data_IF_766359109190
#
_entry.id   IF_766359109190
#
_cell.length_a   1.000
_cell.length_b   1.000
_cell.length_c   1.000
_cell.angle_alpha   90.00
_cell.angle_beta   90.00
_cell.angle_gamma   90.00
#
_symmetry.space_group_name_H-M   'P 1'
#
loop_
_entity.id
_entity.type
_entity.pdbx_description
1 polymer ?
#
# COMPACT_ATOMS: atom_id res chain seq x y z
N UNK A 1 11.23 18.71 11.60
CA UNK A 1 11.12 19.58 10.05
C UNK A 1 9.83 18.42 9.79
N UNK A 2 8.70 19.42 9.40
CA UNK A 2 7.61 18.77 8.91
C UNK A 2 8.09 18.40 7.05
N UNK A 3 7.52 16.77 6.74
CA UNK A 3 7.46 16.13 5.48
C UNK A 3 5.94 16.99 4.57
N UNK A 4 6.52 17.32 3.35
CA UNK A 4 5.98 18.19 2.31
C UNK A 4 5.15 16.78 1.81
N UNK A 5 3.69 17.14 2.10
CA UNK A 5 2.56 16.19 1.77
C UNK A 5 2.55 15.81 0.46
N UNK A 6 2.83 16.55 -0.63
CA UNK A 6 3.35 16.11 -1.89
C UNK A 6 4.08 14.79 -2.09
N UNK A 7 5.77 15.56 -1.21
CA UNK A 7 6.45 14.30 -1.07
C UNK A 7 6.48 13.01 -0.85
N UNK A 8 5.52 13.19 0.26
CA UNK A 8 5.08 12.04 0.82
C UNK A 8 4.57 10.94 0.13
N UNK A 9 3.37 11.80 -0.45
CA UNK A 9 2.28 11.23 -1.43
C UNK A 9 3.02 10.41 -2.44
N UNK A 10 4.12 11.39 -3.17
CA UNK A 10 4.70 10.63 -4.30
C UNK A 10 5.46 9.17 -4.07
N UNK A 11 5.93 9.52 -2.71
CA UNK A 11 6.72 8.61 -2.86
C UNK A 11 6.04 7.26 -1.65
N UNK A 12 5.22 7.49 -1.49
CA UNK A 12 4.03 6.83 -0.97
C UNK A 12 3.91 5.45 -2.63
N UNK A 13 3.21 6.50 -3.62
CA UNK A 13 3.00 6.14 -5.07
C UNK A 13 4.48 5.33 -5.63
N UNK A 14 5.08 5.84 -5.57
CA UNK A 14 6.18 5.37 -6.19
C UNK A 14 6.60 3.85 -5.39
N UNK A 15 6.43 3.96 -4.15
CA UNK A 15 6.67 2.25 -3.40
C UNK A 15 5.46 1.25 -3.67
N UNK A 16 4.31 2.25 -3.81
CA UNK A 16 3.00 0.95 -4.09
C UNK A 16 2.54 0.81 -5.54
N UNK A 17 2.71 1.31 -6.58
CA UNK A 17 2.07 1.61 -7.84
C UNK A 17 2.68 0.58 -8.65
N UNK A 18 3.74 0.09 -8.01
CA UNK A 18 4.41 -1.19 -9.01
C UNK A 18 4.00 -2.26 -8.72
N UNK A 19 4.02 -2.33 -7.12
CA UNK A 19 3.26 -3.76 -6.66
C UNK A 19 2.06 -3.80 -7.11
N UNK A 20 0.99 -2.98 -7.26
CA UNK A 20 -0.46 -2.55 -7.28
C UNK A 20 -0.43 -3.27 -8.47
N UNK A 21 0.07 -3.05 -9.50
CA UNK A 21 0.18 -3.07 -10.58
C UNK A 21 0.41 -5.00 -11.36
N UNK A 22 1.25 -4.95 -10.30
CA UNK A 22 1.60 -6.77 -10.28
C UNK A 22 0.69 -7.33 -10.02
N UNK A 23 -0.06 -7.16 -8.42
CA UNK A 23 -1.30 -7.85 -7.93
C UNK A 23 -2.08 -7.81 -9.12
N UNK A 24 -2.58 -6.88 -10.03
CA UNK A 24 -3.43 -6.77 -10.50
C UNK A 24 -3.44 -8.14 -11.73
N UNK A 25 -1.95 -8.01 -12.29
CA UNK A 25 -1.58 -8.60 -13.31
C UNK A 25 -1.60 -10.02 -12.86
N UNK A 26 -1.32 -10.18 -11.74
CA UNK A 26 -1.21 -11.87 -10.74
C UNK A 26 -2.47 -12.39 -10.42
N UNK A 27 -3.52 -11.45 -10.21
CA UNK A 27 -4.89 -11.64 -9.91
C UNK A 27 -5.68 -12.15 -11.40
N UNK A 28 -5.56 -11.20 -11.97
CA UNK A 28 -5.64 -11.83 -13.58
C UNK A 28 -4.96 -13.14 -14.09
N UNK A 29 -4.21 -13.34 -14.00
CA UNK A 29 -3.48 -14.61 -14.60
C UNK A 29 -4.11 -15.51 -13.64
N UNK A 30 -4.03 -15.48 -12.51
CA UNK A 30 -4.52 -16.90 -11.65
C UNK A 30 -6.23 -16.49 -11.88
N UNK A 31 -6.82 -15.86 -12.27
CA UNK A 31 -8.17 -16.22 -12.79
C UNK A 31 -8.82 -16.57 -14.33
N UNK A 32 -7.82 -16.34 -15.00
CA UNK A 32 -7.81 -16.82 -16.76
C UNK A 32 -7.51 -18.51 -16.42
N UNK A 33 -6.33 -18.58 -16.06
CA UNK A 33 -5.44 -19.90 -15.92
C UNK A 33 -4.71 -20.12 -14.60
N UNK A 34 -6.18 -21.16 -14.06
CA UNK A 34 -5.67 -21.31 -13.22
C UNK A 34 -4.67 -22.53 -12.24
N UNK A 35 -3.49 -22.28 -12.81
CA UNK A 35 -2.36 -23.73 -12.58
C UNK A 35 -1.79 -23.47 -11.48
N UNK A 36 -1.41 -24.13 -10.78
CA UNK A 36 -0.26 -24.07 -9.39
C UNK A 36 0.55 -22.60 -9.62
N UNK A 37 1.36 -22.30 -10.43
CA UNK A 37 2.20 -21.38 -11.00
C UNK A 37 1.46 -20.07 -10.60
N UNK A 38 0.34 -20.14 -11.48
CA UNK A 38 -0.30 -18.68 -11.60
C UNK A 38 -0.85 -18.53 -10.03
N UNK A 39 -1.12 -19.46 -9.22
CA UNK A 39 -1.80 -19.57 -7.87
C UNK A 39 -0.53 -18.58 -7.15
N UNK A 40 0.28 -19.67 -7.12
CA UNK A 40 1.91 -19.14 -6.54
C UNK A 40 2.28 -17.70 -6.32
N UNK A 41 2.40 -17.01 -8.21
CA UNK A 41 2.75 -15.68 -8.44
C UNK A 41 1.70 -14.69 -7.66
N UNK A 42 0.63 -15.23 -8.04
CA UNK A 42 -0.47 -14.20 -6.76
C UNK A 42 -0.37 -13.95 -5.43
N UNK A 43 -0.22 -15.73 -4.98
CA UNK A 43 0.56 -15.50 -3.49
C UNK A 43 1.48 -14.08 -3.00
N UNK A 44 2.72 -14.55 -3.72
CA UNK A 44 4.28 -13.49 -3.89
C UNK A 44 3.27 -12.11 -3.80
N UNK A 45 2.67 -12.16 -4.96
CA UNK A 45 1.80 -10.60 -5.16
C UNK A 45 1.41 -9.92 -4.33
N UNK A 46 0.71 -10.82 -3.50
CA UNK A 46 0.19 -10.19 -2.35
C UNK A 46 0.64 -10.12 -1.11
N UNK A 47 1.48 -11.08 -0.93
CA UNK A 47 2.65 -11.08 0.22
C UNK A 47 3.14 -9.56 0.17
N UNK A 48 3.81 -9.47 -0.78
CA UNK A 48 4.87 -8.02 -1.40
C UNK A 48 3.67 -7.11 -1.23
N UNK A 49 2.77 -7.16 -1.56
CA UNK A 49 1.35 -5.57 -1.57
C UNK A 49 1.66 -5.40 -0.15
N UNK A 50 0.98 -6.39 0.96
CA UNK A 50 0.91 -6.56 2.26
C UNK A 50 2.09 -6.25 3.07
N UNK A 51 3.17 -6.55 2.88
CA UNK A 51 4.01 -6.10 2.83
C UNK A 51 4.58 -4.75 3.33
N UNK A 52 4.60 -4.08 1.91
CA UNK A 52 4.53 -2.93 1.50
C UNK A 52 3.81 -1.61 2.35
N UNK A 53 2.07 -2.33 2.62
CA UNK A 53 1.17 -1.64 3.36
C UNK A 53 2.01 -1.96 4.95
N UNK A 54 2.70 -2.89 5.02
CA UNK A 54 2.83 -2.78 6.62
C UNK A 54 4.12 -2.36 7.33
N UNK A 55 4.72 -0.84 6.28
CA UNK A 55 6.03 -0.33 6.56
C UNK A 55 5.84 0.46 7.40
N UNK A 56 6.04 0.30 8.13
CA UNK A 56 6.04 1.54 9.14
C UNK A 56 6.49 2.73 9.04
N UNK A 57 7.60 3.04 8.61
CA UNK A 57 8.39 4.16 7.79
C UNK A 57 7.48 4.70 6.99
N UNK A 58 6.81 4.04 5.89
CA UNK A 58 5.67 5.23 5.33
C UNK A 58 4.21 5.42 5.94
N UNK A 59 4.02 4.62 6.97
CA UNK A 59 3.25 4.97 7.54
C UNK A 59 3.45 6.28 8.57
N UNK A 60 4.57 5.96 9.17
CA UNK A 60 5.14 7.43 9.86
C UNK A 60 4.77 8.64 9.03
N UNK A 61 5.68 8.56 7.81
CA UNK A 61 5.26 9.30 6.70
C UNK A 61 4.02 10.13 6.44
N UNK A 62 3.54 9.44 5.98
CA UNK A 62 1.84 9.88 6.41
C UNK A 62 1.09 10.50 7.44
N UNK A 63 1.56 9.83 8.28
CA UNK A 63 0.76 10.48 10.10
C UNK A 63 1.45 11.48 10.32
N UNK A 64 2.83 11.94 9.60
CA UNK A 64 3.50 13.15 9.57
C UNK A 64 2.74 14.25 9.08
N UNK A 65 2.75 14.00 7.54
CA UNK A 65 2.04 14.86 6.97
C UNK A 65 0.77 15.10 7.11
N UNK A 66 0.10 14.33 7.52
CA UNK A 66 -1.34 15.00 8.37
C UNK A 66 -1.66 15.68 9.48
N UNK A 67 -0.63 15.77 9.52
CA UNK A 67 -0.40 16.73 10.94
C UNK A 67 0.22 18.05 10.54
N UNK A 68 0.61 18.13 9.59
CA UNK A 68 0.93 19.46 8.83
C UNK A 68 -0.74 19.94 8.21
N UNK A 69 -0.45 21.29 8.24
CA UNK A 69 -1.68 22.24 7.63
C UNK A 69 -1.64 21.64 6.32
N UNK A 70 -3.29 21.38 5.22
CA UNK A 70 -2.93 21.23 3.92
C UNK A 70 -2.29 22.66 3.42
N UNK A 71 -1.93 21.99 2.15
CA UNK A 71 -1.70 23.31 0.76
C UNK A 71 -2.68 23.92 0.54
N UNK A 72 -2.59 25.07 0.33
CA UNK A 72 -3.83 25.78 -0.07
C UNK A 72 -4.48 25.27 -1.56
N UNK A 73 -5.25 25.00 -1.77
CA UNK A 73 -6.09 25.22 -3.23
C UNK A 73 -6.23 23.90 -3.75
N UNK A 74 -7.28 23.48 -4.90
CA UNK A 74 -7.32 22.19 -4.90
C UNK A 74 -6.46 20.97 -4.93
N UNK A 75 -5.30 21.37 -5.32
CA UNK A 75 -4.02 20.53 -5.52
C UNK A 75 -3.58 19.73 -4.03
N UNK A 76 -3.52 20.86 -2.87
CA UNK A 76 -3.47 20.59 -1.66
C UNK A 76 -4.22 19.58 -0.80
N UNK A 77 -5.99 19.88 -1.18
CA UNK A 77 -7.01 19.35 -0.63
C UNK A 77 -6.95 17.71 -1.64
N UNK A 78 -6.50 17.85 -2.52
CA UNK A 78 -6.64 16.26 -3.28
C UNK A 78 -5.25 15.56 -2.74
N UNK A 79 -4.33 16.28 -2.36
CA UNK A 79 -3.13 15.22 -1.66
C UNK A 79 -3.46 15.09 -0.47
N UNK A 80 -3.86 15.62 0.64
CA UNK A 80 -4.73 15.86 1.69
C UNK A 80 -6.08 14.65 1.48
N UNK A 81 -6.38 14.50 0.66
CA UNK A 81 -7.59 13.46 0.42
C UNK A 81 -6.91 11.80 0.11
N UNK A 82 -6.31 11.63 -0.72
CA UNK A 82 -5.00 10.72 -0.95
C UNK A 82 -4.42 10.27 0.47
N UNK A 83 -3.40 11.12 1.22
CA UNK A 83 -3.17 10.94 2.15
C UNK A 83 -3.76 10.30 3.17
N UNK A 84 -5.09 10.96 3.36
CA UNK A 84 -6.34 10.20 4.56
C UNK A 84 -6.59 8.99 4.12
N UNK A 85 -6.70 8.59 3.03
CA UNK A 85 -7.03 7.32 2.01
C UNK A 85 -6.17 6.23 2.63
N UNK A 86 -4.64 6.79 2.14
CA UNK A 86 -3.79 6.08 2.35
C UNK A 86 -3.47 5.81 3.98
N UNK A 87 -3.52 6.57 4.98
CA UNK A 87 -3.51 6.30 6.50
C UNK A 87 -4.66 4.75 6.90
N UNK A 88 -5.88 5.18 5.84
CA UNK A 88 -6.80 4.09 6.52
C UNK A 88 -5.96 2.39 5.62
N UNK A 89 -5.60 2.36 4.91
CA UNK A 89 -4.90 1.33 4.37
C UNK A 89 -3.66 0.75 4.88
N UNK A 90 -3.22 1.72 5.42
CA UNK A 90 -1.45 1.74 6.07
C UNK A 90 -2.39 1.33 7.18
N UNK A 91 -3.43 1.65 7.70
CA UNK A 91 -3.24 1.74 9.45
C UNK A 91 -4.04 0.14 9.33
N UNK A 92 -4.57 -0.29 8.43
CA UNK A 92 -5.49 -1.87 8.80
C UNK A 92 -4.43 -2.82 8.33
N UNK A 93 -3.12 -2.50 8.03
CA UNK A 93 -2.31 -3.30 7.65
C UNK A 93 -1.16 -3.14 8.47
N UNK A 94 -1.07 -2.62 9.85
CA UNK A 94 0.07 -2.42 10.92
C UNK A 94 0.09 -3.79 11.61
N UNK A 95 0.37 -5.00 11.40
CA UNK A 95 0.55 -5.97 12.22
C UNK A 95 2.00 -7.01 11.47
N UNK A 96 2.23 -7.42 12.60
CA UNK A 96 3.33 -8.50 12.82
C UNK A 96 3.35 -9.26 12.01
N UNK A 97 4.77 -9.59 11.35
CA UNK A 97 4.97 -10.12 10.15
C UNK A 97 4.57 -11.77 9.96
N UNK A 98 4.76 -12.28 11.26
CA UNK A 98 4.26 -13.80 11.43
C UNK A 98 2.45 -13.75 11.22
N UNK A 99 2.19 -12.72 11.48
CA UNK A 99 0.49 -12.74 11.35
C UNK A 99 -0.24 -12.52 9.96
N UNK A 100 0.66 -11.71 9.42
CA UNK A 100 0.60 -11.22 8.10
C UNK A 100 0.58 -12.21 7.16
N UNK A 101 1.36 -13.18 7.46
CA UNK A 101 1.70 -14.48 6.62
C UNK A 101 1.03 -15.12 6.85
N UNK A 102 0.19 -15.69 7.83
CA UNK A 102 -0.60 -16.51 7.99
C UNK A 102 -1.80 -15.93 7.55
N UNK A 103 -2.55 -14.55 7.77
CA UNK A 103 -3.39 -14.52 6.66
C UNK A 103 -3.48 -14.84 5.38
N UNK A 104 -2.37 -14.37 4.38
CA UNK A 104 -2.25 -14.64 3.18
C UNK A 104 -2.05 -16.06 3.23
N UNK A 105 -1.71 -16.76 3.66
CA UNK A 105 -1.36 -18.10 3.86
C UNK A 105 -2.98 -19.10 3.79
N UNK A 106 -4.19 -18.26 4.51
CA UNK A 106 -5.44 -18.51 5.15
C UNK A 106 -6.21 -18.10 3.70
N UNK A 107 -6.09 -17.16 2.63
CA UNK A 107 -6.47 -16.09 1.41
C UNK A 107 -6.33 -17.18 0.24
N UNK A 108 -5.02 -18.07 0.43
CA UNK A 108 -4.63 -19.05 -0.42
C UNK A 108 -5.32 -20.21 -0.53
#
# INVERSE_FOLDING_TARGET
>A
MSPDPAAVLRRLTDRLAPLERDLHRAFWAASTDARPETSAVRQRAEEAWLQALSDAELFAGVQGALGAPAAPGVGGQRTRRALEQANLDLLANQIPEGDRVELVALQA
#
